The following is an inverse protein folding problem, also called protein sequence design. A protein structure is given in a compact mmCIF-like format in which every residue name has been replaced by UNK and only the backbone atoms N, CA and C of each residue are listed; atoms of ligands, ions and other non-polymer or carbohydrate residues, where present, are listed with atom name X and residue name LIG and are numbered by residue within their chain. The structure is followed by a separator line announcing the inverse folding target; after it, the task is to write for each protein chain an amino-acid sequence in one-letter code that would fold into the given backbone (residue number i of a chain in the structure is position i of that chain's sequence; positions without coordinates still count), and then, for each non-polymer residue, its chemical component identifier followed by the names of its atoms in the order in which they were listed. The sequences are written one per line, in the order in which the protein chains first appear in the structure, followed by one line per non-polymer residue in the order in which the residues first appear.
data_IF_755964182542
#
_entry.id   IF_755964182542
#
_cell.length_a   1.000
_cell.length_b   1.000
_cell.length_c   1.000
_cell.angle_alpha   90.00
_cell.angle_beta   90.00
_cell.angle_gamma   90.00
#
_symmetry.space_group_name_H-M   'P 1'
#
loop_
_entity.id
_entity.type
_entity.pdbx_description
1 polymer ?
#
# COMPACT_ATOMS: atom_id res chain seq x y z
N UNK A 1 4.33 -2.27 7.30
CA UNK A 1 4.10 -0.73 7.57
C UNK A 1 5.86 -0.06 6.77
N UNK A 2 6.50 0.65 6.42
CA UNK A 2 7.19 0.79 6.24
C UNK A 2 7.89 2.41 6.41
N UNK A 3 8.91 2.82 7.55
CA UNK A 3 9.21 4.10 8.39
C UNK A 3 9.73 5.06 7.43
N UNK A 4 10.10 6.14 7.38
CA UNK A 4 11.01 7.22 6.98
C UNK A 4 10.61 8.66 7.47
N UNK A 5 11.87 9.32 7.78
CA UNK A 5 11.75 10.57 8.78
C UNK A 5 11.67 11.62 7.59
N UNK A 6 11.08 12.76 7.48
CA UNK A 6 10.55 13.44 6.64
C UNK A 6 11.45 14.23 5.28
N UNK A 7 12.60 14.00 5.62
CA UNK A 7 13.65 14.72 4.10
C UNK A 7 13.76 13.69 3.86
N UNK A 8 13.40 12.49 3.26
CA UNK A 8 13.63 11.27 2.00
C UNK A 8 12.37 11.47 1.95
N UNK A 9 10.50 12.04 1.89
CA UNK A 9 9.63 11.57 1.31
C UNK A 9 9.68 12.79 -0.06
N UNK A 10 10.19 13.51 -0.30
CA UNK A 10 10.02 13.73 -1.53
C UNK A 10 10.99 13.20 -2.78
N UNK A 11 12.55 12.92 -2.05
CA UNK A 11 12.79 11.86 -3.23
C UNK A 11 12.32 10.52 -3.25
N UNK A 12 11.64 9.89 -2.20
CA UNK A 12 11.11 8.30 -2.31
C UNK A 12 10.15 8.43 -3.50
N UNK A 13 9.40 9.62 -3.20
CA UNK A 13 7.79 10.24 -3.97
C UNK A 13 8.13 10.41 -5.86
N UNK A 14 9.35 11.22 -6.04
CA UNK A 14 9.97 11.22 -7.41
C UNK A 14 10.74 10.07 -7.50
N UNK A 15 11.39 9.76 -6.88
CA UNK A 15 12.12 8.42 -7.15
C UNK A 15 13.60 8.51 -7.50
N UNK A 16 13.74 9.65 -7.12
CA UNK A 16 15.58 9.76 -6.56
C UNK A 16 15.67 9.26 -5.59
N UNK A 17 15.14 8.84 -4.65
CA UNK A 17 15.89 7.72 -3.25
C UNK A 17 14.85 6.49 -4.12
N UNK A 18 15.59 5.40 -4.43
CA UNK A 18 15.62 4.20 -4.94
C UNK A 18 15.71 2.92 -4.01
N UNK A 19 16.92 3.36 -2.90
CA UNK A 19 17.59 3.01 -1.88
C UNK A 19 17.13 3.30 -0.33
N UNK A 20 17.14 2.09 0.70
CA UNK A 20 17.13 2.37 2.37
C UNK A 20 18.38 1.56 2.68
N UNK A 21 18.96 1.93 3.65
CA UNK A 21 19.49 1.29 4.32
C UNK A 21 19.12 0.55 6.26
N UNK A 22 18.97 -0.51 6.51
CA UNK A 22 18.25 -0.83 7.53
C UNK A 22 18.99 -1.50 8.40
N UNK A 23 18.88 -1.27 9.95
CA UNK A 23 19.71 -1.98 10.86
C UNK A 23 18.27 -2.77 11.80
N UNK A 24 18.17 -3.52 10.60
CA UNK A 24 17.13 -4.89 11.67
C UNK A 24 17.95 -6.12 12.00
N UNK A 25 17.25 -6.43 13.13
CA UNK A 25 17.71 -8.41 13.27
C UNK A 25 17.23 -8.98 12.49
N UNK A 26 15.88 -8.69 11.61
CA UNK A 26 15.24 -9.58 10.73
C UNK A 26 14.88 -8.66 9.61
N UNK A 27 14.82 -9.56 8.19
CA UNK A 27 14.22 -8.54 7.40
C UNK A 27 12.86 -7.99 7.88
N UNK A 28 11.84 -6.63 7.84
CA UNK A 28 10.75 -6.51 7.77
C UNK A 28 10.31 -6.61 6.76
N UNK A 29 10.32 -6.68 5.64
CA UNK A 29 10.34 -6.45 4.13
C UNK A 29 10.70 -7.65 3.09
N UNK A 30 10.19 -7.93 2.09
CA UNK A 30 10.29 -8.90 0.99
C UNK A 30 10.19 -7.96 -0.08
N UNK A 31 10.73 -8.69 -1.24
CA UNK A 31 11.23 -8.48 -2.62
C UNK A 31 9.53 -8.75 -3.41
N UNK A 32 9.49 -7.95 -4.12
CA UNK A 32 7.85 -7.90 -4.86
C UNK A 32 6.78 -6.99 -3.58
N UNK A 33 7.71 -6.66 -1.97
CA UNK A 33 6.37 -6.60 -1.45
C UNK A 33 6.14 -5.01 -1.28
N UNK A 34 5.09 -4.85 -1.12
CA UNK A 34 3.80 -3.75 -0.81
C UNK A 34 3.70 -2.98 0.39
N UNK A 35 4.49 -2.06 0.43
CA UNK A 35 4.22 -1.56 2.12
C UNK A 35 3.85 0.00 2.19
N UNK A 36 2.64 0.42 3.14
CA UNK A 36 2.62 1.67 3.49
C UNK A 36 3.26 2.28 3.84
N UNK A 37 3.83 3.54 3.36
CA UNK A 37 4.83 4.44 3.86
C UNK A 37 3.94 5.83 4.45
N UNK A 38 3.13 5.94 5.41
CA UNK A 38 2.72 7.25 5.68
C UNK A 38 3.35 8.92 5.66
N UNK A 39 3.40 9.52 4.79
CA UNK A 39 1.96 10.25 4.14
C UNK A 39 2.41 9.94 2.59
N UNK A 40 3.22 9.24 2.31
CA UNK A 40 3.94 9.08 0.68
C UNK A 40 3.54 8.13 -0.01
N UNK A 41 2.33 7.28 0.62
CA UNK A 41 1.76 6.25 -0.39
C UNK A 41 1.98 4.61 0.11
N UNK A 42 2.39 3.99 -0.91
CA UNK A 42 3.46 3.11 -0.98
C UNK A 42 4.02 2.78 -1.40
N UNK A 43 5.05 1.97 -0.75
CA UNK A 43 6.57 2.09 -1.16
C UNK A 43 6.28 0.37 -1.87
N UNK A 44 7.11 -0.31 -3.09
CA UNK A 44 7.36 -1.48 -3.57
C UNK A 44 8.64 -1.84 -3.25
N UNK A 45 9.02 -2.93 -1.88
CA UNK A 45 10.33 -3.32 -2.56
C UNK A 45 10.83 -4.11 -3.62
N UNK A 46 12.12 -3.47 -3.92
CA UNK A 46 12.50 -4.48 -5.53
C UNK A 46 13.10 -5.40 -4.83
N UNK A 47 14.19 -5.65 -4.08
CA UNK A 47 15.03 -6.38 -3.30
C UNK A 47 15.48 -6.26 -2.29
N UNK A 48 15.60 -6.99 -1.22
CA UNK A 48 16.36 -6.95 -0.56
C UNK A 48 17.73 -7.76 0.07
N UNK A 49 18.47 -7.35 0.57
CA UNK A 49 20.14 -8.01 0.63
C UNK A 49 20.89 -7.72 2.05
N UNK A 50 21.44 -9.03 2.70
CA UNK A 50 22.21 -8.26 3.68
C UNK A 50 24.06 -8.19 2.84
N UNK A 51 24.28 -6.80 3.79
CA UNK A 51 24.94 -6.46 3.17
C UNK A 51 26.04 -6.26 4.20
N UNK A 52 27.70 -6.15 3.74
CA UNK A 52 28.37 -5.19 5.42
C UNK A 52 28.49 -3.41 4.88
N UNK A 53 28.94 -2.51 5.99
CA UNK A 53 28.66 -1.42 5.61
C UNK A 53 30.23 -1.08 4.81
N UNK A 54 31.16 -2.24 5.24
CA UNK A 54 32.53 -1.73 3.85
C UNK A 54 31.73 -2.02 2.33
N UNK A 55 30.95 -2.79 2.38
CA UNK A 55 30.55 -2.40 0.53
C UNK A 55 29.63 -1.70 0.00
N UNK A 56 29.16 -0.80 0.87
CA UNK A 56 28.15 0.70 0.78
C UNK A 56 29.15 1.53 -0.28
N UNK A 57 28.84 1.86 -1.34
CA UNK A 57 29.50 3.00 -2.25
C UNK A 57 28.58 4.31 -1.94
N UNK A 58 29.36 5.43 -2.48
CA UNK A 58 29.06 6.30 -2.66
C UNK A 58 27.73 6.67 -3.47
N UNK A 59 27.61 5.90 -4.51
CA UNK A 59 26.49 5.65 -5.45
C UNK A 59 25.49 5.00 -4.46
N UNK A 60 25.61 4.14 -3.79
CA UNK A 60 24.81 3.61 -2.52
C UNK A 60 23.97 5.19 -2.04
N UNK A 61 25.11 5.77 -1.47
CA UNK A 61 24.69 6.57 -0.79
C UNK A 61 23.87 7.82 -1.10
N UNK A 62 24.19 8.31 -2.51
CA UNK A 62 23.45 9.26 -3.32
C UNK A 62 21.66 8.60 -3.45
N UNK A 63 21.86 7.10 -4.28
CA UNK A 63 20.61 6.89 -4.49
C UNK A 63 19.65 6.59 -3.09
N UNK A 64 20.05 6.58 -1.65
CA UNK A 64 19.44 6.86 -0.55
C UNK A 64 19.02 7.43 -0.17
N UNK A 65 19.61 9.12 -1.06
CA UNK A 65 19.34 10.14 -0.61
C UNK A 65 20.06 11.18 0.50
N UNK A 66 21.40 10.51 0.35
CA UNK A 66 22.55 11.04 1.24
C UNK A 66 23.75 11.62 0.03
N UNK A 67 24.50 12.75 0.79
CA UNK A 67 25.38 13.39 0.35
C UNK A 67 26.59 12.73 0.21
N UNK A 68 27.44 11.75 0.03
CA UNK A 68 28.05 11.14 0.65
C UNK A 68 27.91 10.01 1.42
N UNK A 69 28.72 8.79 1.01
CA UNK A 69 29.23 7.49 1.88
C UNK A 69 29.27 7.91 3.38
N UNK A 70 29.85 8.92 3.71
CA UNK A 70 30.22 9.05 5.65
C UNK A 70 28.81 9.32 5.98
N UNK A 71 28.23 10.52 5.21
CA UNK A 71 27.54 10.95 5.45
C UNK A 71 26.02 10.01 5.98
N UNK A 72 25.18 8.44 5.02
CA UNK A 72 24.84 7.72 5.19
C UNK A 72 25.45 6.76 6.11
N UNK A 73 26.62 6.48 6.92
CA UNK A 73 27.17 5.70 7.53
C UNK A 73 26.79 6.68 8.98
N UNK A 74 27.17 7.84 8.62
CA UNK A 74 26.60 8.38 10.35
C UNK A 74 25.37 8.51 10.50
N UNK A 75 24.66 8.70 9.83
CA UNK A 75 23.17 8.03 10.00
C UNK A 75 22.98 6.82 10.69
N UNK A 76 23.59 5.44 9.91
CA UNK A 76 23.05 4.71 10.72
C UNK A 76 23.93 4.27 11.91
N UNK A 77 24.81 5.28 12.42
CA UNK A 77 25.69 5.21 13.70
C UNK A 77 24.79 5.48 14.83
N UNK A 78 24.06 6.59 14.25
CA UNK A 78 22.40 6.98 15.78
C UNK A 78 21.54 5.68 15.85
N UNK A 79 21.99 4.65 15.22
CA UNK A 79 21.29 3.45 15.70
C UNK A 79 21.63 2.55 16.87
N UNK A 80 23.11 3.40 17.22
CA UNK A 80 24.46 2.27 17.39
C UNK A 80 25.66 2.33 17.04
N UNK A 81 26.44 1.54 17.73
CA UNK A 81 27.95 1.38 17.55
C UNK A 81 27.85 0.45 15.89
N UNK A 82 28.91 0.87 15.16
CA UNK A 82 29.02 0.13 14.01
C UNK A 82 30.18 -0.12 13.56
N UNK A 83 30.49 -1.17 12.97
CA UNK A 83 32.04 -1.28 12.17
C UNK A 83 31.97 -1.58 10.67
N UNK A 84 32.87 -1.82 10.17
CA UNK A 84 32.80 -2.11 8.52
C UNK A 84 32.57 -3.09 8.48
N UNK A 85 32.26 -4.00 9.34
CA UNK A 85 32.20 -5.98 9.52
C UNK A 85 30.54 -5.68 9.68
N UNK A 86 29.96 -4.71 9.99
CA UNK A 86 28.75 -4.46 10.54
C UNK A 86 27.71 -5.14 9.49
N UNK A 87 26.35 -6.00 9.75
CA UNK A 87 25.94 -6.28 8.28
C UNK A 87 24.66 -4.98 8.43
N UNK A 88 23.76 -4.92 7.24
CA UNK A 88 23.05 -3.91 7.14
C UNK A 88 21.89 -4.42 6.41
N UNK A 89 20.64 -4.50 6.06
CA UNK A 89 19.78 -4.50 5.18
C UNK A 89 20.25 -3.68 3.98
N UNK A 90 20.10 -3.70 2.64
CA UNK A 90 19.67 -3.33 1.95
C UNK A 90 18.97 -3.28 1.07
N UNK A 91 18.13 -2.47 1.35
CA UNK A 91 16.30 -2.48 0.27
C UNK A 91 16.49 -1.46 -0.85
N UNK A 92 16.29 -2.33 -1.54
CA UNK A 92 15.83 -1.24 -3.09
C UNK A 92 14.14 -1.39 -3.13
N UNK A 93 13.81 -0.30 -3.94
CA UNK A 93 12.47 0.11 -3.38
C UNK A 93 11.88 1.20 -4.83
N UNK A 94 10.94 1.46 -5.02
CA UNK A 94 10.50 2.64 -5.68
C UNK A 94 9.06 2.98 -4.75
N UNK A 95 8.06 4.31 -5.49
CA UNK A 95 7.20 4.40 -5.60
C UNK A 95 5.82 3.63 -6.32
N UNK A 96 5.28 3.05 -5.28
CA UNK A 96 4.20 1.97 -5.74
C UNK A 96 2.70 3.36 -5.60
N UNK A 97 2.79 4.28 -5.97
CA UNK A 97 1.61 5.11 -5.88
C UNK A 97 0.66 5.72 -4.33
N UNK A 98 -0.16 6.37 -4.35
CA UNK A 98 -0.81 6.28 -3.37
C UNK A 98 -1.68 5.29 -2.55
N UNK A 99 -1.99 4.49 -3.29
CA UNK A 99 -2.92 3.40 -2.76
C UNK A 99 -2.25 2.05 -2.91
N UNK A 100 -2.77 1.32 -1.74
CA UNK A 100 -2.00 0.29 -1.78
C UNK A 100 -2.97 -0.89 -2.80
N UNK A 101 -2.34 -1.20 -3.75
CA UNK A 101 -2.86 -2.31 -4.81
C UNK A 101 -3.00 -3.91 -3.87
N UNK A 102 -4.43 -3.98 -4.63
CA UNK A 102 -4.32 -5.69 -4.97
C UNK A 102 -4.05 -6.07 -6.53
N UNK A 103 -3.95 -6.84 -6.57
CA UNK A 103 -3.60 -7.02 -8.22
C UNK A 103 -4.82 -7.42 -8.92
N UNK A 104 -5.81 -8.06 -8.09
CA UNK A 104 -6.93 -8.86 -8.88
C UNK A 104 -7.88 -7.19 -8.82
N UNK A 105 -7.21 -6.26 -8.29
CA UNK A 105 -8.03 -4.79 -7.95
C UNK A 105 -8.25 -4.19 -9.57
N UNK A 106 -7.02 -4.81 -10.01
CA UNK A 106 -6.94 -3.73 -11.82
C UNK A 106 -7.12 -4.58 -12.67
N UNK A 107 -7.79 -6.07 -12.67
CA UNK A 107 -8.20 -7.09 -13.41
C UNK A 107 -9.76 -6.26 -13.67
N UNK A 108 -10.05 -5.29 -14.77
CA UNK A 108 -11.48 -4.89 -15.33
C UNK A 108 -11.99 -5.53 -16.03
N UNK A 109 -11.14 -6.57 -16.98
CA UNK A 109 -11.57 -7.36 -18.18
C UNK A 109 -12.63 -8.98 -17.77
N UNK A 110 -13.41 -8.30 -16.81
CA UNK A 110 -14.01 -9.61 -16.33
C UNK A 110 -15.64 -9.91 -17.11
N UNK A 111 -15.14 -11.34 -17.57
CA UNK A 111 -16.05 -12.36 -17.86
C UNK A 111 -17.72 -12.15 -17.32
N UNK A 112 -18.71 -12.76 -18.15
CA UNK A 112 -19.85 -12.93 -17.11
C UNK A 112 -19.72 -14.14 -16.17
N UNK A 113 -18.80 -14.93 -16.09
CA UNK A 113 -18.84 -15.84 -15.01
C UNK A 113 -17.90 -15.43 -13.88
N UNK A 114 -17.19 -14.43 -13.94
CA UNK A 114 -16.66 -13.43 -12.61
C UNK A 114 -17.69 -12.43 -12.59
N UNK A 115 -18.45 -11.86 -12.88
CA UNK A 115 -19.39 -11.11 -12.58
C UNK A 115 -20.58 -11.86 -11.66
N UNK A 116 -20.85 -13.04 -12.37
CA UNK A 116 -21.51 -14.13 -11.16
C UNK A 116 -20.95 -14.39 -10.00
N UNK A 117 -19.52 -14.85 -10.28
CA UNK A 117 -19.02 -15.38 -8.77
C UNK A 117 -18.85 -13.91 -8.26
N UNK A 118 -18.89 -13.19 -8.50
CA UNK A 118 -18.51 -11.36 -7.74
C UNK A 118 -19.89 -11.43 -7.19
N UNK A 119 -21.11 -11.81 -7.91
CA UNK A 119 -21.90 -11.65 -7.07
C UNK A 119 -22.78 -12.55 -6.32
N UNK A 120 -22.07 -13.79 -6.30
CA UNK A 120 -22.59 -14.88 -5.31
C UNK A 120 -22.03 -14.25 -3.90
N UNK A 121 -20.60 -13.75 -4.15
CA UNK A 121 -19.63 -13.91 -3.21
C UNK A 121 -20.36 -12.37 -2.07
N UNK A 122 -20.80 -11.81 -3.07
CA UNK A 122 -21.35 -10.52 -2.29
C UNK A 122 -22.62 -10.75 -1.56
N UNK A 123 -23.68 -11.48 -2.09
CA UNK A 123 -25.01 -12.35 -1.73
C UNK A 123 -24.91 -12.94 -0.64
N UNK A 124 -23.77 -13.58 -0.14
CA UNK A 124 -22.92 -14.72 0.79
C UNK A 124 -22.95 -13.47 2.07
N UNK A 125 -22.64 -12.07 1.58
CA UNK A 125 -22.01 -10.92 3.00
C UNK A 125 -23.36 -10.48 3.03
N UNK A 126 -24.10 -10.26 2.08
CA UNK A 126 -25.73 -9.94 2.22
C UNK A 126 -26.31 -10.22 3.16
N UNK A 127 -25.88 -12.15 3.24
CA UNK A 127 -27.02 -12.86 3.68
C UNK A 127 -28.08 -12.36 4.98
N UNK A 128 -27.25 -12.18 6.06
CA UNK A 128 -27.76 -11.35 7.24
C UNK A 128 -28.38 -10.04 6.95
N UNK A 129 -27.67 -8.89 6.68
CA UNK A 129 -27.85 -7.66 6.48
C UNK A 129 -27.13 -7.48 4.97
N UNK A 130 -28.08 -6.67 4.04
CA UNK A 130 -27.87 -6.01 2.86
C UNK A 130 -27.03 -4.82 2.91
N UNK A 131 -25.64 -4.88 2.71
CA UNK A 131 -25.20 -3.83 3.21
C UNK A 131 -23.97 -3.39 1.96
N UNK A 132 -23.77 -4.60 1.13
CA UNK A 132 -22.35 -4.51 -0.11
C UNK A 132 -22.60 -3.07 -1.33
N UNK A 133 -23.73 -3.47 -1.62
CA UNK A 133 -24.39 -2.46 -2.67
C UNK A 133 -24.30 -1.03 -2.46
N UNK A 134 -25.06 -0.37 -1.05
CA UNK A 134 -24.78 0.73 -0.29
C UNK A 134 -23.85 1.15 0.24
N UNK A 135 -23.07 0.70 0.48
CA UNK A 135 -21.17 0.46 0.86
C UNK A 135 -20.34 0.73 -0.78
N UNK A 136 -20.59 0.21 -1.71
CA UNK A 136 -20.28 0.44 -2.91
C UNK A 136 -20.64 1.85 -3.49
N UNK A 137 -21.94 2.39 -3.39
CA UNK A 137 -22.53 3.33 -4.05
C UNK A 137 -21.87 4.53 -3.17
N UNK A 138 -21.54 4.58 -1.52
CA UNK A 138 -20.97 5.57 -0.80
C UNK A 138 -19.58 5.40 -1.09
N UNK A 139 -18.95 4.54 -1.44
CA UNK A 139 -17.43 4.83 -1.60
C UNK A 139 -17.34 5.72 -3.04
N UNK A 140 -18.06 4.62 -4.10
CA UNK A 140 -18.18 5.77 -5.28
C UNK A 140 -18.40 7.15 -5.50
N UNK A 141 -19.50 7.64 -4.53
CA UNK A 141 -19.69 8.62 -4.15
C UNK A 141 -18.74 9.91 -3.46
N UNK A 142 -17.56 9.20 -2.26
CA UNK A 142 -17.31 9.82 -1.97
C UNK A 142 -15.67 9.39 -1.50
N UNK A 143 -15.29 9.47 -2.86
CA UNK A 143 -13.44 9.04 -2.92
C UNK A 143 -13.05 9.94 -2.07
N UNK A 144 -11.71 9.18 -1.64
CA UNK A 144 -10.75 9.93 -0.81
C UNK A 144 -11.71 10.10 0.24
N UNK A 145 -12.73 9.73 0.97
CA UNK A 145 -13.06 10.47 2.04
C UNK A 145 -12.90 9.58 3.68
N UNK A 146 -12.52 10.10 4.57
CA UNK A 146 -12.24 8.99 5.66
C UNK A 146 -13.14 8.12 6.44
N UNK A 147 -12.83 7.09 6.64
CA UNK A 147 -13.72 5.91 6.56
C UNK A 147 -14.30 6.29 7.85
N UNK A 148 -14.07 7.18 9.29
CA UNK A 148 -15.13 7.84 10.28
C UNK A 148 -16.27 8.17 9.43
N UNK A 149 -15.91 9.45 8.28
CA UNK A 149 -17.05 10.17 8.18
C UNK A 149 -18.07 9.76 7.27
N UNK A 150 -17.22 8.51 6.44
CA UNK A 150 -18.55 7.42 5.66
C UNK A 150 -19.38 6.74 6.28
N UNK A 151 -18.85 5.75 7.54
CA UNK A 151 -19.33 5.53 8.35
C UNK A 151 -20.84 5.86 9.31
N UNK A 152 -20.24 7.39 9.36
CA UNK A 152 -21.49 8.02 10.25
C UNK A 152 -22.23 8.43 9.45
N UNK A 153 -21.96 8.75 7.87
CA UNK A 153 -23.35 8.76 6.83
C UNK A 153 -24.18 7.84 7.02
N UNK A 154 -23.92 6.65 7.22
CA UNK A 154 -24.77 5.28 7.28
C UNK A 154 -24.77 4.91 8.49
N UNK A 155 -25.04 5.92 9.27
CA UNK A 155 -25.18 5.25 10.99
C UNK A 155 -24.02 4.12 11.73
N UNK A 156 -23.28 3.89 11.02
CA UNK A 156 -22.28 2.62 11.59
C UNK A 156 -21.13 3.17 12.58
N UNK A 157 -20.74 2.45 13.17
CA UNK A 157 -19.61 2.07 13.75
C UNK A 157 -18.06 2.82 12.99
N UNK A 158 -17.23 3.06 12.53
CA UNK A 158 -16.26 2.89 12.05
C UNK A 158 -15.32 1.75 12.08
N UNK A 159 -15.07 0.75 12.82
CA UNK A 159 -14.12 -0.79 12.84
C UNK A 159 -15.25 -1.33 12.15
N UNK A 160 -16.56 -1.44 12.32
CA UNK A 160 -17.53 -2.41 11.83
C UNK A 160 -17.81 -2.35 9.99
N UNK A 161 -17.54 -0.62 10.21
CA UNK A 161 -17.88 -0.38 8.63
C UNK A 161 -16.12 -0.87 7.86
N UNK A 162 -14.95 -0.69 8.37
CA UNK A 162 -13.57 -0.45 7.85
C UNK A 162 -13.64 -1.80 7.98
N UNK A 163 -13.79 -2.96 8.78
CA UNK A 163 -14.12 -4.53 8.57
C UNK A 163 -14.80 -5.17 7.12
N UNK A 164 -15.89 -4.15 6.86
CA UNK A 164 -16.71 -4.58 5.76
C UNK A 164 -16.42 -4.19 4.68
N UNK A 165 -15.36 -3.36 4.39
CA UNK A 165 -14.74 -2.73 3.55
C UNK A 165 -13.19 -3.45 3.35
N UNK A 166 -12.71 -4.17 4.17
CA UNK A 166 -11.41 -4.95 4.17
C UNK A 166 -12.26 -6.26 3.14
N UNK A 167 -13.87 -6.67 3.39
CA UNK A 167 -13.94 -7.67 2.88
C UNK A 167 -14.03 -7.44 1.13
N UNK A 168 -14.58 -6.29 1.07
CA UNK A 168 -15.27 -5.91 -0.67
C UNK A 168 -13.37 -5.64 -1.49
N UNK A 169 -12.59 -5.15 -0.46
CA UNK A 169 -10.78 -5.22 -0.99
C UNK A 169 -10.52 -6.32 -1.17
N UNK A 170 -10.79 -7.05 -0.53
CA UNK A 170 -10.58 -8.70 -0.72
C UNK A 170 -10.89 -9.30 -2.01
N UNK A 171 -12.22 -8.59 -2.64
CA UNK A 171 -12.72 -8.81 -4.23
C UNK A 171 -12.03 -8.46 -5.00
N UNK A 172 -11.12 -7.17 -4.81
CA UNK A 172 -10.48 -6.36 -6.09
C UNK A 172 -11.14 -5.08 -5.86
N UNK A 173 -12.76 -4.90 -5.07
CA UNK A 173 -14.13 -4.05 -5.49
C UNK A 173 -13.48 -2.57 -4.98
N UNK A 174 -12.52 -2.19 -3.94
CA UNK A 174 -12.22 -1.53 -3.35
C UNK A 174 -10.80 -1.00 -3.24
N UNK A 175 -9.87 0.07 -3.25
CA UNK A 175 -8.73 0.64 -2.85
C UNK A 175 -8.66 1.49 -1.51
N UNK A 176 -7.54 0.71 -1.10
CA UNK A 176 -7.57 1.33 0.04
C UNK A 176 -6.58 2.98 -0.10
N UNK A 177 -6.39 3.76 0.42
CA UNK A 177 -5.14 5.34 0.21
C UNK A 177 -5.33 6.03 1.67
N UNK A 178 -4.00 6.69 1.62
CA UNK A 178 -3.71 7.15 3.14
C UNK A 178 -5.30 7.42 3.87
N UNK A 179 -5.79 8.18 2.73
CA UNK A 179 -7.20 8.74 3.45
C UNK A 179 -7.94 7.86 2.46
N UNK A 180 -9.15 7.46 2.85
CA UNK A 180 -10.16 7.00 2.70
C UNK A 180 -10.19 5.78 1.40
N UNK A 181 -11.20 5.55 0.84
CA UNK A 181 -11.29 4.29 -0.16
C UNK A 181 -11.57 4.97 -1.78
N UNK A 182 -11.61 4.15 -2.51
CA UNK A 182 -11.86 4.61 -3.80
C UNK A 182 -12.32 3.07 -4.17
N UNK A 183 -13.31 3.28 -5.46
CA UNK A 183 -13.89 1.84 -6.07
C UNK A 183 -12.19 1.79 -6.89
N UNK A 184 -11.91 0.29 -7.05
CA UNK A 184 -10.61 0.06 -7.89
C UNK A 184 -11.50 -0.26 -9.48
N UNK A 185 -10.81 -0.62 -10.37
CA UNK A 185 -10.65 -0.65 -11.68
C UNK A 185 -11.64 -2.00 -11.73
N UNK A 186 -11.80 -2.99 -11.14
CA UNK A 186 -12.61 -3.80 -11.25
C UNK A 186 -14.21 -3.72 -10.71
N UNK A 187 -13.95 -3.19 -9.36
CA UNK A 187 -14.96 -2.50 -8.82
C UNK A 187 -15.42 -1.63 -9.69
N UNK A 188 -15.18 -1.04 -10.60
CA UNK A 188 -16.40 -0.30 -11.05
C UNK A 188 -16.44 -1.07 -12.72
N UNK A 189 -15.61 -1.93 -13.42
CA UNK A 189 -15.93 -2.87 -14.48
C UNK A 189 -17.59 -3.69 -13.69
N UNK A 190 -17.61 -4.43 -12.22
CA UNK A 190 -18.84 -4.91 -12.33
C UNK A 190 -19.68 -4.25 -11.53
N UNK A 191 -19.82 -3.23 -11.45
CA UNK A 191 -20.46 -2.54 -11.39
C UNK A 191 -21.50 -1.68 -12.56
N UNK A 192 -20.58 -1.72 -13.71
CA UNK A 192 -21.14 -1.43 -15.05
C UNK A 192 -21.62 -2.07 -15.48
N UNK A 193 -21.29 -3.83 -15.56
CA UNK A 193 -21.95 -4.92 -16.04
C UNK A 193 -23.11 -5.40 -15.09
N UNK A 194 -22.98 -5.14 -13.90
CA UNK A 194 -24.67 -5.10 -13.00
C UNK A 194 -25.35 -4.34 -13.44
N UNK A 195 -24.91 -3.27 -13.55
CA UNK A 195 -26.33 -1.89 -13.89
C UNK A 195 -26.99 -2.28 -15.20
N UNK A 196 -26.01 -2.72 -16.15
CA UNK A 196 -26.81 -2.82 -17.57
C UNK A 196 -27.73 -4.05 -17.81
N UNK A 197 -27.51 -4.60 -16.81
CA UNK A 197 -28.55 -6.31 -16.62
C UNK A 197 -29.78 -5.89 -15.24
N UNK A 198 -30.35 -4.50 -15.30
CA UNK A 198 -30.88 -4.14 -14.64
C UNK A 198 -32.02 -3.36 -15.57
#
# INVERSE_FOLDING_TARGET
MLLFKKPFWEGLVSGAITLTYRRWQKPHVRAGGRYRCHPIGVLEVDEVKLVAVRSITGADAERAGFASRESLVGYLAELGPLDDATEVYRVALHHGGDGDRVELALDDALSEADVAAISVKLARMDAKLAWTKKTLALIEKHPRVAASKLAAKVRRETLDFKTDVRKLKKLGLTQSFEVGYEIAPRGRAYLAATRRKR
#
